data_IF_471442503047
#
_entry.id   IF_471442503047
#
_cell.length_a   1.000
_cell.length_b   1.000
_cell.length_c   1.000
_cell.angle_alpha   90.00
_cell.angle_beta   90.00
_cell.angle_gamma   90.00
#
_symmetry.space_group_name_H-M   'P 1'
#
loop_
_entity.id
_entity.type
_entity.pdbx_description
1 polymer ?
#
# COMPACT_ATOMS: atom_id res chain seq x y z
N UNK A 1 30.81 -8.03 -6.69
CA UNK A 1 29.50 -8.36 -6.32
C UNK A 1 29.01 -7.34 -6.98
N UNK A 2 28.87 -7.68 -8.60
CA UNK A 2 27.94 -7.18 -9.47
C UNK A 2 26.04 -7.02 -9.21
N UNK A 3 25.50 -6.57 -9.23
CA UNK A 3 23.74 -6.27 -9.30
C UNK A 3 23.14 -6.80 -10.20
N UNK A 4 22.19 -7.84 -10.31
CA UNK A 4 21.53 -8.66 -11.90
C UNK A 4 20.48 -8.28 -11.63
N UNK A 5 20.08 -7.60 -12.53
CA UNK A 5 18.19 -7.15 -12.42
C UNK A 5 17.75 -8.62 -13.06
N UNK A 6 16.59 -8.86 -12.55
CA UNK A 6 15.50 -10.29 -13.06
C UNK A 6 14.31 -9.78 -13.12
N UNK A 7 13.76 -10.19 -14.36
CA UNK A 7 12.30 -9.86 -14.14
C UNK A 7 11.64 -11.09 -13.69
N UNK A 8 11.35 -10.50 -12.09
CA UNK A 8 10.22 -11.89 -11.87
C UNK A 8 9.10 -12.03 -11.94
N UNK A 9 8.70 -12.34 -13.08
CA UNK A 9 7.29 -12.81 -13.68
C UNK A 9 7.11 -11.56 -14.34
N UNK A 10 5.77 -11.97 -15.32
CA UNK A 10 5.11 -11.13 -15.83
C UNK A 10 3.49 -11.56 -15.40
N UNK A 11 3.02 -10.07 -14.69
CA UNK A 11 1.37 -10.74 -14.22
C UNK A 11 1.02 -10.54 -13.30
N UNK A 12 1.00 -9.17 -13.05
CA UNK A 12 -0.24 -8.37 -12.17
C UNK A 12 -0.75 -7.44 -13.08
N UNK A 13 -1.60 -7.96 -13.96
CA UNK A 13 -2.39 -6.29 -14.84
C UNK A 13 -3.25 -5.61 -14.01
N UNK A 14 -3.05 -4.66 -13.54
CA UNK A 14 -3.97 -3.92 -12.83
C UNK A 14 -5.02 -3.48 -13.49
N UNK A 15 -6.05 -4.10 -13.19
CA UNK A 15 -7.27 -3.90 -13.92
C UNK A 15 -7.94 -2.59 -12.98
N UNK A 16 -7.41 -1.32 -13.11
CA UNK A 16 -8.27 -0.64 -12.26
C UNK A 16 -9.43 0.13 -13.34
N UNK A 17 -10.48 0.11 -12.85
CA UNK A 17 -12.19 0.68 -13.25
C UNK A 17 -11.39 2.17 -12.72
N UNK A 18 -12.37 3.24 -12.70
CA UNK A 18 -12.06 4.18 -13.16
C UNK A 18 -12.15 4.81 -11.75
N UNK A 19 -10.78 5.24 -11.06
CA UNK A 19 -10.71 5.53 -9.45
C UNK A 19 -11.81 6.78 -9.04
N UNK A 20 -12.45 6.95 -7.96
CA UNK A 20 -12.94 8.25 -7.60
C UNK A 20 -11.83 9.36 -7.36
N UNK A 21 -12.24 10.52 -7.41
CA UNK A 21 -11.67 11.69 -7.32
C UNK A 21 -11.30 12.00 -5.53
N UNK A 22 -10.12 12.76 -5.11
CA UNK A 22 -9.72 12.75 -3.54
C UNK A 22 -10.45 13.44 -2.85
N UNK A 23 -11.21 14.29 -3.80
CA UNK A 23 -12.65 15.22 -3.19
C UNK A 23 -13.61 14.22 -2.79
N UNK A 24 -14.21 13.57 -3.57
CA UNK A 24 -15.28 12.27 -3.80
C UNK A 24 -15.18 10.97 -2.29
N UNK A 25 -13.68 11.16 -2.26
CA UNK A 25 -12.88 10.11 -1.21
C UNK A 25 -13.06 10.79 -0.03
N UNK A 26 -13.01 12.14 0.18
CA UNK A 26 -13.45 13.05 1.14
C UNK A 26 -14.72 12.86 1.72
N UNK A 27 -16.05 13.16 0.67
CA UNK A 27 -16.81 13.45 0.78
C UNK A 27 -17.47 11.81 1.46
N UNK A 28 -17.22 10.65 0.78
CA UNK A 28 -17.24 9.52 1.31
C UNK A 28 -17.00 9.32 3.04
N UNK A 29 -15.46 9.84 3.27
CA UNK A 29 -15.19 9.59 4.91
C UNK A 29 -16.25 11.14 5.52
N UNK A 30 -16.12 12.03 5.08
CA UNK A 30 -17.38 12.81 5.86
C UNK A 30 -18.97 12.50 6.03
N UNK A 31 -19.58 11.86 5.14
CA UNK A 31 -20.80 11.11 4.98
C UNK A 31 -20.40 9.77 6.53
N UNK A 32 -19.67 9.02 6.14
CA UNK A 32 -19.15 7.86 7.53
C UNK A 32 -18.95 8.26 8.79
N UNK A 33 -18.78 9.74 9.25
CA UNK A 33 -18.56 10.13 10.58
C UNK A 33 -20.12 10.95 10.56
N UNK A 34 -20.58 11.77 9.79
CA UNK A 34 -21.86 11.75 10.18
C UNK A 34 -22.93 10.40 10.29
N UNK A 35 -23.02 9.67 9.54
CA UNK A 35 -23.58 8.41 9.97
C UNK A 35 -23.56 7.44 10.79
N UNK A 36 -22.01 7.59 11.62
CA UNK A 36 -21.41 7.23 12.99
C UNK A 36 -22.08 8.23 14.25
N UNK A 37 -22.96 9.46 13.28
CA UNK A 37 -23.59 10.06 14.86
C UNK A 37 -22.61 11.26 15.18
N UNK A 38 -21.48 11.65 14.50
CA UNK A 38 -20.63 13.08 15.27
C UNK A 38 -20.73 13.87 13.81
N UNK A 39 -20.96 15.00 14.32
CA UNK A 39 -20.64 16.21 13.44
C UNK A 39 -18.93 16.49 12.88
N UNK A 40 -18.56 16.14 11.04
CA UNK A 40 -17.67 16.29 10.57
C UNK A 40 -17.33 18.17 10.66
N UNK A 41 -17.89 18.85 11.02
CA UNK A 41 -17.84 20.66 10.80
C UNK A 41 -16.99 21.02 12.55
N UNK A 42 -17.15 20.18 13.66
CA UNK A 42 -16.47 20.16 14.89
C UNK A 42 -15.01 20.65 14.65
N UNK A 43 -14.50 21.17 15.71
CA UNK A 43 -12.54 21.83 15.35
C UNK A 43 -12.14 20.37 14.95
N UNK A 44 -12.37 19.30 15.66
CA UNK A 44 -11.75 18.29 15.85
C UNK A 44 -11.37 16.89 14.32
N UNK A 45 -12.56 17.89 13.95
CA UNK A 45 -12.88 16.49 12.61
C UNK A 45 -13.23 17.30 11.04
N UNK A 46 -12.59 18.95 10.86
CA UNK A 46 -12.90 19.81 9.74
C UNK A 46 -11.85 18.93 8.77
N UNK A 47 -10.36 18.40 9.51
CA UNK A 47 -9.48 17.96 8.45
C UNK A 47 -9.60 16.37 8.83
N UNK A 48 -10.33 15.62 9.30
CA UNK A 48 -10.01 14.57 9.16
C UNK A 48 -10.61 13.48 8.08
N UNK A 49 -11.39 14.08 6.98
CA UNK A 49 -11.80 13.22 5.95
C UNK A 49 -10.21 13.34 5.00
N UNK A 50 -9.39 14.79 4.94
CA UNK A 50 -8.19 14.87 4.22
C UNK A 50 -7.17 14.09 4.89
N UNK A 51 -7.00 13.97 6.57
CA UNK A 51 -6.02 12.84 6.44
C UNK A 51 -6.64 11.49 6.69
N UNK A 52 -7.98 11.02 6.35
CA UNK A 52 -7.86 9.68 6.28
C UNK A 52 -7.70 9.14 4.87
N UNK A 53 -8.25 10.49 4.34
CA UNK A 53 -7.81 9.48 2.32
C UNK A 53 -6.42 9.61 2.17
N UNK A 54 -5.54 10.96 2.87
CA UNK A 54 -3.91 10.48 2.51
C UNK A 54 -3.55 9.41 3.81
N UNK A 55 -4.12 8.57 5.04
CA UNK A 55 -3.88 7.61 4.88
C UNK A 55 -4.07 6.65 4.34
N UNK A 56 -5.27 6.38 3.43
CA UNK A 56 -5.20 5.58 2.39
C UNK A 56 -4.08 5.67 1.78
N UNK A 57 -3.64 6.48 1.08
CA UNK A 57 -2.79 6.36 -0.03
C UNK A 57 -1.38 6.28 0.69
N UNK A 58 -1.23 5.71 1.54
CA UNK A 58 0.71 5.18 2.61
C UNK A 58 -0.34 3.99 2.34
N UNK A 59 -1.62 3.71 2.95
CA UNK A 59 -1.60 2.14 3.43
C UNK A 59 -1.81 0.97 2.33
N UNK A 60 -2.65 1.70 1.36
CA UNK A 60 -2.95 1.01 -0.21
C UNK A 60 -1.92 1.72 -1.40
N UNK A 61 -0.91 1.97 -0.88
CA UNK A 61 -0.02 2.28 -1.44
C UNK A 61 0.97 0.97 -2.53
N UNK A 62 0.93 0.28 -1.54
CA UNK A 62 1.54 -0.80 -2.72
C UNK A 62 0.54 -1.51 -4.15
N UNK A 63 -0.46 -1.31 -4.18
CA UNK A 63 -1.46 -1.33 -5.22
C UNK A 63 -0.97 -0.69 -6.60
N UNK A 64 -0.26 0.87 -6.41
CA UNK A 64 0.56 1.18 -7.49
C UNK A 64 1.94 0.68 -7.71
N UNK A 65 2.39 -0.10 -7.12
CA UNK A 65 3.89 -0.95 -6.90
C UNK A 65 3.87 -2.14 -7.66
N UNK A 66 4.97 -2.39 -8.60
CA UNK A 66 5.09 -3.76 -9.01
C UNK A 66 6.43 -4.45 -7.82
N UNK A 67 5.83 -5.42 -7.23
CA UNK A 67 6.88 -6.13 -6.26
C UNK A 67 7.93 -6.51 -6.82
N UNK A 68 7.96 -6.91 -7.99
CA UNK A 68 9.16 -7.61 -9.31
C UNK A 68 10.23 -5.96 -9.79
N UNK A 69 9.35 -4.92 -9.42
CA UNK A 69 10.64 -3.95 -9.59
C UNK A 69 11.44 -3.86 -8.10
N UNK A 70 10.76 -4.10 -7.04
CA UNK A 70 11.27 -3.89 -5.34
C UNK A 70 12.69 -4.93 -5.51
N UNK A 71 11.73 -6.53 -5.98
CA UNK A 71 12.35 -7.62 -5.82
C UNK A 71 13.47 -8.09 -6.64
N UNK A 72 13.64 -7.57 -7.69
CA UNK A 72 14.44 -7.69 -9.67
C UNK A 72 15.66 -7.89 -8.97
N UNK A 73 16.21 -7.09 -7.86
CA UNK A 73 17.74 -6.88 -7.31
C UNK A 73 18.29 -7.99 -7.01
N UNK A 74 19.03 -8.88 -7.46
CA UNK A 74 19.95 -9.59 -7.15
C UNK A 74 21.99 -9.70 -7.29
N UNK A 75 22.34 -10.88 -6.45
CA UNK A 75 23.28 -10.73 -6.06
C UNK A 75 23.82 -11.84 -7.04
N UNK A 76 24.92 -12.23 -7.80
CA UNK A 76 24.98 -13.75 -8.46
C UNK A 76 26.24 -14.04 -7.93
N UNK A 77 26.85 -13.48 -7.53
CA UNK A 77 28.13 -13.92 -6.85
C UNK A 77 28.08 -14.51 -5.26
N UNK A 78 27.00 -15.90 -4.88
CA UNK A 78 26.83 -16.45 -3.80
C UNK A 78 27.58 -17.47 -3.14
N UNK A 79 29.09 -17.23 -3.71
CA UNK A 79 30.20 -18.17 -3.32
C UNK A 79 29.88 -19.69 -3.19
N UNK A 80 28.58 -20.07 -3.79
CA UNK A 80 28.24 -21.44 -3.55
C UNK A 80 27.79 -21.49 -2.33
N UNK A 81 27.63 -20.74 -1.66
CA UNK A 81 26.58 -20.69 -0.60
C UNK A 81 24.98 -21.62 -0.57
N UNK A 82 24.83 -22.84 -0.26
CA UNK A 82 23.54 -23.74 -0.43
C UNK A 82 23.09 -24.26 0.69
N UNK A 83 23.29 -23.39 1.95
CA UNK A 83 22.50 -23.27 3.36
C UNK A 83 21.49 -22.38 3.49
N UNK A 84 20.77 -22.79 4.66
CA UNK A 84 19.56 -21.74 4.86
C UNK A 84 19.86 -20.79 5.43
N UNK A 85 19.18 -19.66 4.43
CA UNK A 85 19.18 -18.61 5.16
C UNK A 85 17.60 -18.12 5.60
N UNK A 86 17.64 -17.47 6.85
CA UNK A 86 16.58 -17.12 7.77
C UNK A 86 16.78 -16.22 8.13
N UNK A 87 15.78 -14.53 7.32
CA UNK A 87 15.33 -13.61 7.68
C UNK A 87 13.71 -13.90 8.71
N UNK A 88 13.95 -13.56 9.83
CA UNK A 88 12.46 -13.40 10.77
C UNK A 88 12.73 -12.13 11.65
N UNK A 89 11.45 -11.99 12.15
CA UNK A 89 10.49 -10.79 13.26
C UNK A 89 10.98 -9.50 12.08
N UNK A 90 10.58 -9.96 10.80
CA UNK A 90 10.19 -8.40 9.65
C UNK A 90 8.68 -7.64 10.15
N UNK A 91 8.78 -6.81 10.70
CA UNK A 91 8.04 -5.85 10.79
C UNK A 91 7.07 -5.59 9.66
N UNK A 92 5.73 -5.84 9.60
CA UNK A 92 4.47 -5.91 8.98
C UNK A 92 3.21 -5.03 9.27
N UNK A 93 3.02 -4.24 8.31
CA UNK A 93 1.26 -4.08 8.69
C UNK A 93 0.29 -3.85 7.30
N UNK A 94 -0.61 -4.65 7.66
CA UNK A 94 -1.79 -4.78 6.43
C UNK A 94 -3.32 -4.54 6.86
N UNK A 95 -4.02 -4.18 6.03
CA UNK A 95 -5.46 -4.58 6.39
C UNK A 95 -6.37 -5.39 5.79
N UNK A 96 -7.22 -5.44 6.37
CA UNK A 96 -7.87 -6.63 6.11
C UNK A 96 -9.03 -6.13 4.84
N UNK A 97 -9.12 -7.45 4.11
CA UNK A 97 -10.04 -6.18 2.74
C UNK A 97 -11.45 -6.94 3.25
N UNK A 98 -11.74 -7.95 4.10
CA UNK A 98 -13.38 -8.14 4.71
C UNK A 98 -13.50 -6.92 5.64
N UNK A 99 -13.05 -6.15 5.92
CA UNK A 99 -13.57 -4.70 6.88
C UNK A 99 -13.12 -3.32 6.72
#
# INVERSE_FOLDING_TARGET
MDAIVRKIAEGFANTRGTRPSREEAQAAVATLIRWAGDDPTREGLIETPARVVKSYEELFGGYALDPADVLGRTFGEVAGYDDLVLVRDIDFHSHCEHH
#
